data_IF_226296771150
#
_entry.id   IF_226296771150
#
_cell.length_a   1.000
_cell.length_b   1.000
_cell.length_c   1.000
_cell.angle_alpha   90.00
_cell.angle_beta   90.00
_cell.angle_gamma   90.00
#
_symmetry.space_group_name_H-M   'P 1'
#
loop_
_entity.id
_entity.type
_entity.pdbx_description
1 polymer ?
#
# COMPACT_ATOMS: atom_id res chain seq x y z
N UNK A 1 9.30 -5.74 -18.10
CA UNK A 1 8.54 -6.60 -16.61
C UNK A 1 8.86 -5.92 -15.44
N UNK A 2 8.05 -4.84 -14.87
CA UNK A 2 8.25 -3.96 -13.64
C UNK A 2 8.39 -5.00 -12.65
N UNK A 3 9.75 -5.05 -12.17
CA UNK A 3 10.25 -5.50 -11.10
C UNK A 3 9.19 -5.26 -10.31
N UNK A 4 8.54 -5.95 -9.47
CA UNK A 4 7.59 -5.85 -8.23
C UNK A 4 7.98 -5.56 -6.85
N UNK A 5 8.15 -4.22 -6.47
CA UNK A 5 9.16 -3.94 -4.60
C UNK A 5 8.54 -5.11 -3.76
N UNK A 6 7.24 -5.33 -4.21
CA UNK A 6 6.81 -6.12 -3.07
C UNK A 6 7.04 -7.38 -3.06
N UNK A 7 8.00 -7.84 -3.58
CA UNK A 7 8.79 -9.39 -3.93
C UNK A 7 10.11 -8.94 -3.02
N UNK A 8 10.54 -8.19 -2.60
CA UNK A 8 11.90 -7.89 -2.16
C UNK A 8 11.91 -6.77 -0.75
N UNK A 9 13.09 -7.39 -0.32
CA UNK A 9 12.50 -6.30 1.04
C UNK A 9 12.33 -5.11 0.71
N UNK A 10 11.58 -4.45 1.64
CA UNK A 10 11.55 -2.78 1.79
C UNK A 10 12.58 -2.20 2.20
N UNK A 11 12.64 -0.59 2.06
CA UNK A 11 13.41 -0.16 2.28
C UNK A 11 13.24 -0.04 3.82
N UNK A 12 14.73 0.11 4.55
CA UNK A 12 14.21 0.47 6.06
C UNK A 12 13.80 1.69 6.54
N UNK A 13 13.70 2.52 5.96
CA UNK A 13 12.83 4.07 5.66
C UNK A 13 11.80 3.34 5.81
N UNK A 14 10.89 2.78 5.36
CA UNK A 14 9.70 2.52 5.63
C UNK A 14 9.08 1.87 6.90
N UNK A 15 8.01 2.37 7.93
CA UNK A 15 8.27 2.30 8.82
C UNK A 15 6.61 1.81 9.23
N UNK A 16 6.03 2.64 8.63
CA UNK A 16 4.14 1.87 8.21
C UNK A 16 3.83 2.19 7.24
N UNK A 17 2.58 1.24 6.87
CA UNK A 17 2.01 1.23 6.01
C UNK A 17 0.76 1.05 6.49
N UNK A 18 -0.28 1.99 6.01
CA UNK A 18 -1.35 1.92 6.19
C UNK A 18 -2.55 2.12 5.21
N UNK A 19 -3.68 1.09 4.97
CA UNK A 19 -4.49 1.18 3.77
C UNK A 19 -5.81 1.32 3.90
N UNK A 20 -6.45 2.66 4.14
CA UNK A 20 -7.74 2.96 4.39
C UNK A 20 -8.78 2.47 2.55
N UNK A 21 -9.81 2.09 2.88
CA UNK A 21 -10.44 1.49 1.95
C UNK A 21 -11.61 1.02 2.63
N UNK A 22 -13.19 1.46 1.79
CA UNK A 22 -14.34 1.15 1.85
C UNK A 22 -14.60 -0.41 1.29
N UNK A 23 -15.14 -1.20 2.38
CA UNK A 23 -15.41 -2.61 1.75
C UNK A 23 -16.48 -2.62 0.70
N UNK A 24 -17.02 -1.70 0.00
CA UNK A 24 -18.01 -2.22 -0.98
C UNK A 24 -17.52 -1.25 -2.23
N UNK A 25 -16.82 -0.38 -2.24
CA UNK A 25 -16.39 0.08 -3.47
C UNK A 25 -14.52 -0.30 -3.84
N UNK A 26 -13.85 -0.61 -2.75
CA UNK A 26 -12.17 -0.92 -2.90
C UNK A 26 -12.04 -2.49 -3.01
N UNK A 27 -12.96 -3.35 -4.44
CA UNK A 27 -12.73 -4.84 -4.31
C UNK A 27 -11.37 -4.84 -4.76
N UNK A 28 -10.77 -3.86 -5.62
CA UNK A 28 -9.36 -3.95 -6.29
C UNK A 28 -8.25 -3.72 -5.42
N UNK A 29 -8.60 -3.35 -3.82
CA UNK A 29 -7.87 -2.67 -2.93
C UNK A 29 -7.54 -4.36 -2.13
N UNK A 30 -8.65 -4.78 -2.36
CA UNK A 30 -8.85 -6.67 -1.06
C UNK A 30 -8.31 -7.45 -2.15
N UNK A 31 -7.73 -7.38 -2.93
CA UNK A 31 -7.71 -8.08 -4.08
C UNK A 31 -6.23 -8.35 -4.34
N UNK A 32 -5.47 -7.21 -4.00
CA UNK A 32 -4.15 -6.89 -3.62
C UNK A 32 -3.79 -6.91 -2.52
N UNK A 33 -4.39 -6.82 -1.63
CA UNK A 33 -3.77 -7.33 -0.04
C UNK A 33 -3.70 -9.04 -0.57
N UNK A 34 -4.88 -9.23 -0.83
CA UNK A 34 -4.71 -10.79 -0.77
C UNK A 34 -3.91 -11.33 -0.87
N UNK A 35 -3.12 -10.95 -2.48
CA UNK A 35 -2.25 -11.68 -3.41
C UNK A 35 -0.73 -11.61 -2.64
N UNK A 36 -0.86 -9.96 -2.10
CA UNK A 36 0.46 -9.67 -1.78
C UNK A 36 0.92 -10.09 -0.46
N UNK A 37 0.19 -9.56 0.54
CA UNK A 37 -0.18 -9.71 1.95
C UNK A 37 1.18 -10.44 2.44
N UNK A 38 1.00 -11.54 2.05
CA UNK A 38 2.17 -12.83 2.49
C UNK A 38 3.41 -12.43 2.14
N UNK A 39 3.70 -12.39 1.12
CA UNK A 39 4.76 -11.80 0.54
C UNK A 39 5.59 -10.84 0.89
N UNK A 40 4.80 -9.86 1.26
CA UNK A 40 5.53 -8.24 1.78
C UNK A 40 5.86 -9.02 3.57
N UNK A 41 4.74 -9.45 4.34
CA UNK A 41 4.72 -9.88 5.39
C UNK A 41 6.11 -10.56 5.74
N UNK A 42 6.59 -11.92 4.82
CA UNK A 42 7.60 -12.79 4.89
C UNK A 42 8.78 -11.89 4.62
N UNK A 43 8.81 -11.28 4.06
CA UNK A 43 10.18 -10.43 3.44
C UNK A 43 10.35 -9.15 4.42
N UNK A 44 9.36 -8.78 5.47
CA UNK A 44 9.35 -7.60 6.24
C UNK A 44 8.82 -8.05 7.72
N UNK A 45 8.93 -8.42 8.47
CA UNK A 45 8.56 -8.99 9.80
C UNK A 45 8.07 -8.02 10.62
N UNK A 46 8.86 -7.11 10.62
CA UNK A 46 8.55 -6.36 12.08
C UNK A 46 7.90 -4.91 10.92
N UNK A 47 7.19 -4.91 9.78
CA UNK A 47 7.09 -3.61 9.19
C UNK A 47 4.99 -3.99 9.71
N UNK A 48 4.68 -2.84 10.07
CA UNK A 48 3.29 -2.94 10.80
C UNK A 48 2.68 -2.55 9.69
N UNK A 49 1.31 -3.46 8.81
CA UNK A 49 0.81 -3.51 7.54
C UNK A 49 -0.74 -3.25 8.55
N UNK A 50 -0.71 -2.07 8.49
CA UNK A 50 -2.68 -1.82 8.72
C UNK A 50 -3.61 -1.54 7.69
N UNK A 51 -4.06 -2.49 7.79
CA UNK A 51 -5.78 -2.61 6.74
C UNK A 51 -6.90 -1.80 7.86
N UNK A 52 -7.10 -0.85 7.30
CA UNK A 52 -8.59 -0.57 7.95
C UNK A 52 -9.55 -0.50 7.41
N UNK A 53 -10.60 -0.72 7.54
CA UNK A 53 -11.82 -0.26 6.56
C UNK A 53 -12.65 0.24 7.08
N UNK A 54 -13.00 2.16 6.29
CA UNK A 54 -13.55 2.68 6.41
C UNK A 54 -15.25 3.30 5.89
N UNK A 55 -15.59 4.04 6.31
CA UNK A 55 -17.38 3.55 6.16
C UNK A 55 -17.23 4.44 5.17
N UNK A 56 -18.20 3.94 4.04
CA UNK A 56 -18.85 4.00 3.07
C UNK A 56 -18.97 5.90 2.61
N UNK A 57 -18.27 5.56 1.52
CA UNK A 57 -17.83 7.05 0.92
C UNK A 57 -16.49 7.82 1.15
N UNK A 58 -15.92 7.05 2.36
CA UNK A 58 -14.19 7.37 2.27
C UNK A 58 -13.58 7.34 1.81
N UNK A 59 -12.85 8.23 0.28
CA UNK A 59 -12.12 7.55 -0.45
C UNK A 59 -10.58 6.94 -0.60
N UNK A 60 -10.36 5.77 -1.14
CA UNK A 60 -9.53 4.62 -0.76
C UNK A 60 -8.32 5.48 -0.75
N UNK A 61 -7.38 5.29 -0.12
CA UNK A 61 -5.75 5.76 0.54
C UNK A 61 -5.20 4.66 1.03
N UNK A 62 -4.06 4.69 0.47
CA UNK A 62 -2.39 4.10 1.13
C UNK A 62 -1.92 5.52 1.58
N UNK A 63 -1.81 4.92 3.04
CA UNK A 63 -0.31 6.41 3.60
C UNK A 63 0.60 5.38 4.00
N UNK A 64 1.87 5.62 3.51
CA UNK A 64 2.92 5.03 4.16
C UNK A 64 3.80 6.77 4.90
N UNK A 65 4.33 5.48 6.70
CA UNK A 65 4.86 6.41 7.54
C UNK A 65 6.47 5.74 7.17
N UNK A 66 7.77 6.87 7.08
CA UNK A 66 8.82 7.01 6.83
C UNK A 66 9.68 7.21 8.44
N UNK A 67 10.62 7.10 8.18
CA UNK A 67 11.39 7.58 9.32
C UNK A 67 11.08 9.26 9.90
N UNK A 68 11.25 9.35 11.13
CA UNK A 68 11.38 11.16 11.12
C UNK A 68 9.63 11.43 11.62
N UNK A 69 8.95 10.46 11.55
CA UNK A 69 7.26 10.79 11.23
C UNK A 69 7.02 11.51 10.12
N UNK A 70 7.83 11.51 9.28
CA UNK A 70 7.01 11.99 7.50
C UNK A 70 6.40 10.82 7.18
N UNK A 71 4.90 11.65 6.49
CA UNK A 71 3.77 10.29 5.76
C UNK A 71 3.59 11.22 4.70
N UNK A 72 3.56 9.70 3.92
CA UNK A 72 3.04 10.50 2.20
C UNK A 72 1.45 9.45 2.31
N UNK A 73 0.58 10.17 1.50
CA UNK A 73 -0.41 9.42 0.98
C UNK A 73 -0.82 9.66 -0.30
N UNK A 74 -1.46 8.96 -0.84
CA UNK A 74 -1.92 8.60 -2.05
C UNK A 74 -3.49 8.14 -2.12
N UNK A 75 -3.98 8.92 -2.73
CA UNK A 75 -5.62 8.65 -3.22
C UNK A 75 -5.61 7.09 -4.36
N UNK A 76 -5.82 6.41 -3.85
CA UNK A 76 -6.40 4.74 -4.98
C UNK A 76 -7.73 4.67 -5.29
N UNK A 77 -8.68 5.76 -5.49
CA UNK A 77 -9.97 5.71 -6.08
C UNK A 77 -9.50 6.06 -7.93
N UNK A 78 -8.52 6.35 -8.43
CA UNK A 78 -8.16 6.51 -9.76
C UNK A 78 -7.87 5.09 -10.02
N UNK A 79 -7.24 4.42 -9.39
CA UNK A 79 -6.87 2.76 -9.72
C UNK A 79 -7.92 1.60 -10.11
N UNK A 80 -7.74 1.50 -11.59
CA UNK A 80 -8.45 0.38 -12.36
C UNK A 80 -8.53 -0.44 -11.65
N UNK A 81 -6.94 -1.20 -11.49
CA UNK A 81 -6.20 -2.74 -11.30
C UNK A 81 -5.45 -2.91 -9.92
N UNK A 82 -4.88 -3.99 -9.36
CA UNK A 82 -4.29 -3.99 -8.40
C UNK A 82 -2.96 -3.68 -8.82
N UNK A 83 -2.33 -4.18 -10.28
CA UNK A 83 -1.12 -3.59 -10.65
C UNK A 83 -1.18 -2.08 -10.84
N UNK A 84 -2.05 -1.09 -11.06
CA UNK A 84 -1.58 0.67 -10.48
C UNK A 84 -1.32 0.50 -9.75
N UNK A 85 -2.35 0.21 -8.88
CA UNK A 85 -1.86 0.18 -6.92
C UNK A 85 -0.58 -0.40 -6.41
N UNK A 86 -0.44 -1.62 -7.18
CA UNK A 86 1.01 -1.68 -6.63
C UNK A 86 2.21 -0.59 -7.38
N UNK A 87 1.82 -0.31 -8.70
CA UNK A 87 3.00 0.65 -9.18
C UNK A 87 2.88 2.18 -8.53
N UNK A 88 1.71 2.82 -7.80
CA UNK A 88 1.37 3.99 -7.29
C UNK A 88 2.10 3.43 -5.87
N UNK A 89 2.13 2.79 -5.28
CA UNK A 89 3.14 2.32 -4.34
C UNK A 89 4.28 2.31 -4.45
N UNK A 90 5.11 1.87 -5.30
CA UNK A 90 6.12 1.88 -5.30
C UNK A 90 6.72 2.82 -5.73
N UNK A 91 6.01 3.60 -6.58
CA UNK A 91 6.84 4.84 -6.61
C UNK A 91 6.95 6.27 -5.54
N UNK A 92 5.85 5.84 -4.62
CA UNK A 92 5.58 6.49 -3.35
C UNK A 92 6.91 6.14 -1.96
N UNK A 93 6.99 4.34 -2.61
CA UNK A 93 8.12 4.10 -1.71
C UNK A 93 9.48 4.38 -1.88
N UNK A 94 9.53 4.76 -3.26
CA UNK A 94 10.73 5.06 -4.16
C UNK A 94 11.17 6.99 -4.27
N UNK A 95 9.68 7.57 -3.66
CA UNK A 95 10.20 9.02 -3.55
C UNK A 95 10.25 9.17 -5.29
N UNK A 96 10.04 8.56 -6.10
CA UNK A 96 9.78 9.36 -7.59
C UNK A 96 7.99 9.80 -7.83
N UNK A 97 8.69 10.96 -7.60
CA UNK A 97 7.45 12.39 -8.33
C UNK A 97 6.84 12.06 -9.85
#
# INVERSE_FOLDING_TARGET
>A
MATSIFRQALPSTVREIRLHFSPTQANQVKSFIQSNYSSIKSLNPDLPILVRESFIGTPARAIIRFEYGVEKQVSLEQAKSSSEIESLLSNLIQGKN
#
